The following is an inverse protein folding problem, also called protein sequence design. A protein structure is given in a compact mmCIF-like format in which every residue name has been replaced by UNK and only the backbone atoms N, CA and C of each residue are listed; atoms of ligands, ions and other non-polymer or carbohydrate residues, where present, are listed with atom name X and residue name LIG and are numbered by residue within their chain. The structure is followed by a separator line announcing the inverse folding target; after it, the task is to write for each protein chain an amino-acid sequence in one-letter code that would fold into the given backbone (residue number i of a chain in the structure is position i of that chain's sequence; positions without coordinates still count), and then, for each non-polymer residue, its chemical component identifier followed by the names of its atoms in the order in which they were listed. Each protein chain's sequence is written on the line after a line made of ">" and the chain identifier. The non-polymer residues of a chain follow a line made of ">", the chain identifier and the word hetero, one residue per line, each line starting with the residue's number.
data_IF_184997984099
#
_entry.id   IF_184997984099
#
_cell.length_a   1.000
_cell.length_b   1.000
_cell.length_c   1.000
_cell.angle_alpha   90.00
_cell.angle_beta   90.00
_cell.angle_gamma   90.00
#
_symmetry.space_group_name_H-M   'P 1'
#
loop_
_entity.id
_entity.type
_entity.pdbx_description
1 polymer ?
2 polymer ?
3 non-polymer ?
4 water ?
#
# COMPACT_ATOMS: atom_id res chain seq x y z
N UNK A 5 -17.96 19.29 15.70
CA UNK A 5 -18.55 17.98 15.97
C UNK A 5 -19.68 17.64 15.03
N UNK A 6 -20.72 18.47 14.98
CA UNK A 6 -21.87 18.16 14.13
C UNK A 6 -21.54 18.32 12.65
N UNK A 7 -22.25 17.55 11.83
CA UNK A 7 -22.13 17.67 10.39
C UNK A 7 -20.74 17.46 9.84
N UNK A 8 -19.92 16.66 10.52
CA UNK A 8 -18.60 16.33 10.02
C UNK A 8 -18.61 14.94 9.42
N UNK A 9 -17.98 14.79 8.27
CA UNK A 9 -17.86 13.51 7.58
C UNK A 9 -16.41 13.10 7.66
N UNK A 10 -16.15 12.00 8.36
CA UNK A 10 -14.79 11.58 8.66
C UNK A 10 -14.29 10.73 7.49
N UNK A 11 -13.16 11.13 6.91
CA UNK A 11 -12.52 10.40 5.83
C UNK A 11 -11.36 9.54 6.31
N UNK A 12 -10.81 9.82 7.49
CA UNK A 12 -9.65 9.10 8.00
C UNK A 12 -9.55 9.36 9.51
N UNK A 13 -9.36 8.28 10.28
CA UNK A 13 -9.24 8.38 11.75
C UNK A 13 -8.26 7.29 12.20
N UNK A 14 -6.99 7.67 12.31
CA UNK A 14 -5.95 6.69 12.63
C UNK A 14 -6.20 6.02 13.96
N UNK A 15 -6.47 6.81 15.01
CA UNK A 15 -6.58 6.26 16.36
C UNK A 15 -7.69 5.23 16.46
N UNK A 16 -8.76 5.39 15.69
CA UNK A 16 -9.90 4.48 15.77
C UNK A 16 -9.65 3.17 15.04
N UNK A 17 -8.60 3.08 14.22
CA UNK A 17 -8.37 1.89 13.42
C UNK A 17 -7.64 0.79 14.17
N UNK A 18 -7.13 1.07 15.36
CA UNK A 18 -6.58 0.02 16.22
C UNK A 18 -5.34 -0.67 15.69
N UNK A 19 -4.41 0.09 15.11
CA UNK A 19 -3.17 -0.46 14.61
C UNK A 19 -3.26 -1.23 13.31
N UNK A 20 -4.38 -1.15 12.61
CA UNK A 20 -4.64 -1.97 11.43
C UNK A 20 -4.39 -1.27 10.10
N UNK A 21 -4.06 0.02 10.09
CA UNK A 21 -3.98 0.75 8.82
C UNK A 21 -2.70 0.45 8.04
N UNK A 22 -1.62 0.08 8.72
CA UNK A 22 -0.34 -0.14 8.08
C UNK A 22 -0.02 0.84 6.96
N UNK A 23 0.47 2.01 7.34
CA UNK A 23 0.83 3.05 6.39
C UNK A 23 2.23 2.82 5.85
N UNK A 24 2.45 3.32 4.65
CA UNK A 24 3.75 3.17 4.00
C UNK A 24 4.79 4.04 4.71
N UNK A 25 5.99 3.47 4.91
CA UNK A 25 7.09 4.19 5.52
C UNK A 25 8.28 4.13 4.58
N UNK A 26 8.90 5.27 4.34
CA UNK A 26 10.01 5.40 3.42
C UNK A 26 11.03 6.32 4.08
N UNK A 27 12.16 5.79 4.56
CA UNK A 27 12.61 4.40 4.48
C UNK A 27 11.93 3.47 5.49
N UNK A 28 11.97 2.17 5.23
CA UNK A 28 11.51 1.19 6.21
C UNK A 28 12.66 0.82 7.11
N UNK A 29 12.46 0.95 8.42
CA UNK A 29 13.53 0.60 9.34
C UNK A 29 14.33 1.81 9.74
N UNK A 30 14.31 2.15 11.02
CA UNK A 30 14.96 3.33 11.58
C UNK A 30 14.26 4.62 11.21
N UNK A 31 13.20 4.58 10.41
CA UNK A 31 12.38 5.75 10.17
C UNK A 31 11.11 5.70 10.99
N UNK A 32 9.99 6.12 10.41
CA UNK A 32 8.72 6.01 11.11
C UNK A 32 8.41 4.55 11.39
N UNK A 33 7.80 4.29 12.54
CA UNK A 33 7.53 2.92 12.97
C UNK A 33 6.22 2.87 13.74
N UNK A 34 5.41 1.86 13.45
CA UNK A 34 4.17 1.65 14.19
C UNK A 34 4.49 1.08 15.56
N UNK A 35 3.95 1.70 16.61
CA UNK A 35 4.22 1.30 17.99
C UNK A 35 2.90 1.06 18.73
N UNK A 36 2.99 0.24 19.77
CA UNK A 36 1.86 -0.06 20.65
C UNK A 36 2.26 0.24 22.09
N UNK A 37 1.36 0.88 22.82
CA UNK A 37 1.48 1.09 24.25
C UNK A 37 0.22 0.53 24.89
N UNK A 38 0.39 -0.31 25.90
CA UNK A 38 -0.73 -1.00 26.55
C UNK A 38 -0.76 -0.72 28.04
N UNK A 39 -0.15 0.38 28.49
CA UNK A 39 -0.07 0.64 29.91
C UNK A 39 -1.40 1.07 30.50
N UNK A 40 -2.35 1.50 29.68
CA UNK A 40 -3.68 1.86 30.15
C UNK A 40 -4.62 0.67 30.27
N UNK A 41 -4.11 -0.55 30.04
CA UNK A 41 -4.91 -1.77 29.99
C UNK A 41 -5.72 -1.80 28.70
N UNK A 42 -5.74 -0.68 27.97
CA UNK A 42 -6.28 -0.65 26.62
C UNK A 42 -5.14 -0.28 25.69
N UNK A 43 -4.94 -0.99 24.58
CA UNK A 43 -3.85 -0.63 23.68
C UNK A 43 -4.12 0.66 22.93
N UNK A 44 -3.08 1.47 22.78
CA UNK A 44 -3.10 2.64 21.90
C UNK A 44 -1.93 2.49 20.94
N UNK A 45 -2.09 3.04 19.74
CA UNK A 45 -1.09 2.91 18.70
C UNK A 45 -0.62 4.30 18.28
N UNK A 46 0.51 4.30 17.59
CA UNK A 46 1.15 5.55 17.18
C UNK A 46 2.18 5.24 16.12
N UNK A 47 2.46 6.23 15.29
CA UNK A 47 3.63 6.20 14.42
C UNK A 47 4.69 7.09 15.04
N UNK A 48 5.84 6.50 15.33
CA UNK A 48 6.91 7.16 16.06
C UNK A 48 8.19 7.13 15.24
N UNK A 49 8.98 8.17 15.43
CA UNK A 49 10.33 8.26 14.87
C UNK A 49 11.16 9.02 15.88
N UNK A 50 12.40 8.56 16.08
CA UNK A 50 13.28 9.17 17.06
C UNK A 50 14.72 8.88 16.67
N UNK A 51 15.08 9.19 15.44
CA UNK A 51 16.43 8.94 14.92
C UNK A 51 17.27 10.21 15.09
N UNK A 52 17.45 10.59 16.36
CA UNK A 52 18.02 11.90 16.70
C UNK A 52 19.52 11.87 16.89
N UNK A 53 20.15 10.69 16.85
CA UNK A 53 21.59 10.55 17.06
C UNK A 53 22.38 10.53 15.76
N UNK A 54 21.71 10.60 14.61
CA UNK A 54 22.40 10.65 13.33
C UNK A 54 21.74 11.72 12.47
N UNK A 55 22.55 12.38 11.66
CA UNK A 55 22.11 13.51 10.87
C UNK A 55 21.52 13.09 9.53
N UNK A 56 21.16 14.11 8.75
CA UNK A 56 20.61 13.92 7.41
C UNK A 56 19.37 13.00 7.42
N UNK A 57 18.47 13.26 8.35
CA UNK A 57 17.22 12.49 8.41
C UNK A 57 16.23 13.05 7.40
N UNK A 58 15.53 12.13 6.72
CA UNK A 58 14.49 12.46 5.75
C UNK A 58 13.53 11.27 5.71
N UNK A 59 12.76 11.12 6.79
CA UNK A 59 11.90 9.96 7.00
C UNK A 59 10.44 10.31 6.68
N UNK A 60 9.82 9.49 5.83
CA UNK A 60 8.49 9.78 5.32
C UNK A 60 7.49 8.72 5.76
N UNK A 61 6.30 9.19 6.10
CA UNK A 61 5.16 8.36 6.44
C UNK A 61 4.00 8.84 5.60
N UNK A 62 3.37 7.92 4.85
CA UNK A 62 2.29 8.27 3.94
C UNK A 62 1.03 7.48 4.31
N UNK A 63 -0.08 8.19 4.46
CA UNK A 63 -1.35 7.50 4.68
C UNK A 63 -1.73 6.69 3.44
N UNK A 64 -2.70 5.80 3.64
CA UNK A 64 -3.32 5.15 2.50
C UNK A 64 -4.06 6.21 1.68
N UNK A 65 -4.45 5.81 0.47
CA UNK A 65 -5.19 6.69 -0.41
C UNK A 65 -6.56 6.98 0.18
N UNK A 66 -7.01 8.23 0.05
CA UNK A 66 -8.30 8.66 0.56
C UNK A 66 -9.17 9.07 -0.61
N UNK A 67 -10.32 8.42 -0.75
CA UNK A 67 -11.28 8.80 -1.78
C UNK A 67 -11.92 10.13 -1.40
N UNK A 68 -11.89 11.09 -2.33
CA UNK A 68 -12.34 12.43 -2.01
C UNK A 68 -13.86 12.55 -2.05
N UNK A 69 -14.49 11.82 -2.96
CA UNK A 69 -15.93 11.94 -3.11
C UNK A 69 -16.30 13.38 -3.41
N UNK A 70 -17.18 13.94 -2.59
CA UNK A 70 -17.68 15.29 -2.79
C UNK A 70 -16.95 16.32 -1.92
N UNK A 71 -15.98 15.89 -1.11
CA UNK A 71 -15.24 16.82 -0.27
C UNK A 71 -14.46 17.81 -1.12
N UNK A 72 -14.64 19.10 -0.84
CA UNK A 72 -13.91 20.15 -1.54
C UNK A 72 -12.82 20.79 -0.70
N UNK A 73 -12.99 20.84 0.62
CA UNK A 73 -11.93 21.23 1.53
C UNK A 73 -11.88 20.25 2.68
N UNK A 74 -10.68 19.83 3.07
CA UNK A 74 -10.51 18.89 4.17
C UNK A 74 -9.85 19.61 5.34
N UNK A 75 -10.20 19.14 6.54
CA UNK A 75 -9.65 19.64 7.79
C UNK A 75 -8.90 18.50 8.46
N UNK A 76 -7.69 18.80 8.93
CA UNK A 76 -6.74 17.79 9.40
C UNK A 76 -6.44 18.09 10.86
N UNK A 77 -6.65 17.12 11.74
CA UNK A 77 -6.38 17.26 13.16
C UNK A 77 -5.31 16.25 13.56
N UNK A 78 -4.18 16.73 14.08
CA UNK A 78 -3.09 15.90 14.51
C UNK A 78 -2.92 15.97 16.03
N UNK A 79 -2.64 14.83 16.65
CA UNK A 79 -2.23 14.80 18.05
C UNK A 79 -0.91 14.07 18.15
N UNK A 80 0.03 14.63 18.92
CA UNK A 80 1.41 14.16 18.84
C UNK A 80 2.19 14.68 20.04
N UNK A 81 3.26 13.95 20.36
CA UNK A 81 4.22 14.35 21.37
C UNK A 81 5.58 14.61 20.71
N UNK A 82 6.36 15.48 21.34
CA UNK A 82 7.71 15.79 20.89
C UNK A 82 8.61 15.87 22.11
N UNK A 83 9.70 15.11 22.11
CA UNK A 83 10.62 15.11 23.23
C UNK A 83 11.65 16.21 23.07
N UNK A 84 12.01 16.82 24.21
CA UNK A 84 13.06 17.83 24.26
C UNK A 84 14.38 17.25 23.75
N UNK A 85 15.01 17.95 22.81
CA UNK A 85 16.28 17.48 22.27
C UNK A 85 17.35 17.39 23.34
N UNK A 86 17.24 18.19 24.41
CA UNK A 86 18.18 18.10 25.53
C UNK A 86 18.07 16.80 26.30
N UNK A 87 17.04 15.98 26.02
CA UNK A 87 16.92 14.67 26.62
C UNK A 87 17.99 13.69 26.17
N UNK A 88 18.80 14.05 25.19
CA UNK A 88 19.68 13.11 24.51
C UNK A 88 21.15 13.49 24.72
N UNK A 89 22.07 12.52 24.60
CA UNK A 89 23.39 12.66 25.22
C UNK A 89 24.23 13.87 24.79
N UNK A 90 24.14 14.33 23.54
CA UNK A 90 25.01 15.42 23.16
C UNK A 90 25.57 15.28 21.76
N UNK A 91 25.40 14.12 21.14
CA UNK A 91 25.71 14.03 19.73
C UNK A 91 24.43 14.24 18.94
N UNK A 92 23.42 14.76 19.63
CA UNK A 92 22.14 15.16 19.06
C UNK A 92 22.24 16.48 18.29
N UNK A 93 23.35 16.71 17.59
CA UNK A 93 23.58 17.99 16.94
C UNK A 93 22.68 18.20 15.73
N UNK A 94 21.93 17.19 15.32
CA UNK A 94 20.99 17.27 14.22
C UNK A 94 19.55 17.17 14.70
N UNK A 95 19.33 17.13 16.01
CA UNK A 95 18.00 16.96 16.55
C UNK A 95 17.13 18.19 16.28
N UNK A 96 15.85 17.95 16.01
CA UNK A 96 14.89 19.00 15.71
C UNK A 96 13.70 18.82 16.66
N UNK A 97 12.84 19.84 16.70
CA UNK A 97 11.64 19.77 17.52
C UNK A 97 10.39 20.13 16.71
N UNK A 98 10.44 19.90 15.39
CA UNK A 98 9.30 20.09 14.51
C UNK A 98 9.28 18.96 13.48
N UNK A 99 8.15 18.81 12.81
CA UNK A 99 8.05 17.95 11.63
C UNK A 99 7.13 18.62 10.61
N UNK A 100 7.05 18.02 9.42
CA UNK A 100 6.38 18.65 8.29
C UNK A 100 5.19 17.82 7.80
N UNK A 101 4.13 18.52 7.41
CA UNK A 101 2.91 17.93 6.87
C UNK A 101 2.80 18.22 5.38
N UNK A 102 2.58 17.16 4.60
CA UNK A 102 2.48 17.25 3.15
C UNK A 102 1.18 16.61 2.67
N UNK A 103 0.85 16.86 1.40
CA UNK A 103 -0.27 16.16 0.76
C UNK A 103 -0.02 16.08 -0.73
N UNK A 104 -0.77 15.19 -1.38
CA UNK A 104 -0.73 15.05 -2.83
C UNK A 104 -2.09 14.56 -3.32
N UNK A 105 -2.61 15.19 -4.36
CA UNK A 105 -3.78 14.71 -5.06
C UNK A 105 -3.36 13.82 -6.23
N UNK A 106 -4.19 12.84 -6.54
CA UNK A 106 -3.96 12.01 -7.72
C UNK A 106 -5.27 11.36 -8.13
N UNK A 107 -5.38 11.06 -9.42
CA UNK A 107 -6.57 10.39 -9.93
C UNK A 107 -6.56 8.88 -9.71
N UNK A 108 -5.43 8.30 -9.32
CA UNK A 108 -5.32 6.87 -9.11
C UNK A 108 -4.46 6.62 -7.88
N UNK A 109 -4.72 5.50 -7.20
CA UNK A 109 -3.89 5.04 -6.09
C UNK A 109 -2.62 4.39 -6.64
N UNK A 110 -1.46 4.95 -6.30
CA UNK A 110 -0.18 4.41 -6.76
C UNK A 110 0.31 3.26 -5.90
N UNK A 111 -0.40 2.90 -4.84
CA UNK A 111 -0.03 1.74 -4.04
C UNK A 111 1.32 1.93 -3.38
N UNK A 112 2.22 0.96 -3.59
CA UNK A 112 3.55 1.01 -2.99
C UNK A 112 4.46 2.02 -3.66
N UNK A 113 4.05 2.58 -4.80
CA UNK A 113 4.85 3.55 -5.53
C UNK A 113 4.66 4.92 -4.90
N UNK A 114 5.58 5.29 -4.01
CA UNK A 114 5.55 6.57 -3.32
C UNK A 114 6.67 7.47 -3.86
N UNK A 115 6.29 8.68 -4.28
CA UNK A 115 7.23 9.64 -4.85
C UNK A 115 7.14 10.95 -4.09
N UNK A 116 8.16 11.23 -3.27
CA UNK A 116 8.22 12.48 -2.52
C UNK A 116 7.90 13.67 -3.40
N UNK A 117 8.50 13.72 -4.59
CA UNK A 117 8.47 14.90 -5.45
C UNK A 117 7.05 15.30 -5.86
N UNK A 118 6.07 14.42 -5.73
CA UNK A 118 4.71 14.73 -6.10
C UNK A 118 3.93 15.41 -4.98
N UNK A 119 4.53 15.56 -3.81
CA UNK A 119 3.81 16.05 -2.64
C UNK A 119 4.08 17.53 -2.41
N UNK A 120 3.06 18.24 -1.93
CA UNK A 120 3.11 19.66 -1.65
C UNK A 120 3.06 19.87 -0.15
N UNK A 121 3.89 20.78 0.35
CA UNK A 121 3.96 21.03 1.78
C UNK A 121 2.77 21.86 2.23
N UNK A 122 2.11 21.43 3.30
CA UNK A 122 1.04 22.21 3.89
C UNK A 122 1.59 23.18 4.91
N UNK A 123 2.33 22.67 5.89
CA UNK A 123 2.92 23.53 6.92
C UNK A 123 3.94 22.77 7.72
N UNK A 124 4.78 23.52 8.44
CA UNK A 124 5.57 22.98 9.53
C UNK A 124 4.69 22.80 10.76
N UNK A 125 4.79 21.64 11.40
CA UNK A 125 4.01 21.33 12.59
C UNK A 125 4.95 21.43 13.79
N UNK A 126 4.63 22.35 14.71
CA UNK A 126 5.44 22.57 15.89
C UNK A 126 4.62 22.33 17.16
N UNK A 127 5.25 21.82 18.22
CA UNK A 127 4.51 21.57 19.47
C UNK A 127 4.41 22.81 20.33
N UNK A 128 3.23 22.98 20.94
CA UNK A 128 3.10 23.97 21.99
C UNK A 128 3.95 23.61 23.21
N UNK A 129 4.11 22.32 23.48
CA UNK A 129 4.81 21.87 24.68
C UNK A 129 5.63 20.64 24.34
N UNK A 130 6.92 20.69 24.62
CA UNK A 130 7.80 19.53 24.48
C UNK A 130 7.77 18.75 25.79
N UNK A 131 8.01 17.45 25.69
CA UNK A 131 8.04 16.56 26.84
C UNK A 131 9.49 16.41 27.32
N UNK A 132 9.79 16.90 28.52
CA UNK A 132 11.13 16.84 29.07
C UNK A 132 11.34 15.50 29.77
N UNK A 133 12.60 15.17 30.06
CA UNK A 133 12.95 13.82 30.53
C UNK A 133 12.21 13.45 31.81
N UNK A 134 12.15 14.37 32.77
CA UNK A 134 11.52 14.04 34.05
C UNK A 134 10.06 13.63 33.84
N UNK A 135 9.37 14.28 32.91
CA UNK A 135 7.99 13.91 32.63
C UNK A 135 7.91 12.62 31.85
N UNK A 136 8.83 12.41 30.89
CA UNK A 136 8.85 11.15 30.17
C UNK A 136 9.02 9.97 31.12
N UNK A 137 9.95 10.09 32.08
CA UNK A 137 10.23 8.99 33.00
C UNK A 137 9.09 8.79 33.99
N UNK A 138 8.26 9.80 34.22
CA UNK A 138 7.08 9.67 35.06
C UNK A 138 5.82 9.32 34.27
N UNK A 139 5.96 9.03 32.97
CA UNK A 139 4.82 8.66 32.13
C UNK A 139 3.78 9.77 32.09
N UNK A 140 4.22 11.02 31.99
CA UNK A 140 3.33 12.17 31.94
C UNK A 140 3.71 13.02 30.71
N UNK A 141 3.40 12.49 29.54
CA UNK A 141 3.78 13.18 28.30
C UNK A 141 2.81 14.33 28.03
N UNK A 142 3.26 15.27 27.20
CA UNK A 142 2.46 16.42 26.82
C UNK A 142 1.94 16.21 25.40
N UNK A 143 0.63 15.96 25.30
CA UNK A 143 -0.02 15.70 24.01
C UNK A 143 -0.42 17.02 23.37
N UNK A 144 0.12 17.29 22.19
CA UNK A 144 -0.18 18.50 21.43
C UNK A 144 -1.29 18.22 20.44
N UNK A 145 -2.06 19.25 20.12
CA UNK A 145 -3.11 19.19 19.11
C UNK A 145 -2.91 20.33 18.13
N UNK A 146 -2.84 20.01 16.83
CA UNK A 146 -2.72 21.01 15.78
C UNK A 146 -3.68 20.68 14.66
N UNK A 147 -4.24 21.72 14.05
CA UNK A 147 -5.21 21.58 12.98
C UNK A 147 -4.78 22.40 11.77
N UNK A 148 -4.98 21.82 10.59
CA UNK A 148 -4.74 22.52 9.33
C UNK A 148 -5.85 22.13 8.36
N UNK A 149 -5.97 22.89 7.27
CA UNK A 149 -6.95 22.58 6.24
C UNK A 149 -6.33 22.81 4.87
N UNK A 150 -6.88 22.13 3.86
CA UNK A 150 -6.35 22.13 2.51
C UNK A 150 -7.50 22.14 1.51
N UNK A 151 -7.37 22.97 0.48
CA UNK A 151 -8.35 23.02 -0.59
C UNK A 151 -8.03 24.12 -1.57
N UNK A 152 -8.71 24.12 -2.73
CA UNK A 152 -9.76 23.15 -3.10
C UNK A 152 -9.22 21.84 -3.67
N UNK A 153 -9.91 20.74 -3.37
CA UNK A 153 -9.56 19.43 -3.90
C UNK A 153 -10.44 19.11 -5.11
N UNK A 154 -9.84 18.50 -6.14
CA UNK A 154 -10.54 18.23 -7.40
C UNK A 154 -10.38 16.81 -7.93
N UNK A 155 -9.43 16.03 -7.43
CA UNK A 155 -9.13 14.73 -7.99
C UNK A 155 -9.86 13.63 -7.23
N UNK A 156 -9.78 12.42 -7.77
CA UNK A 156 -10.50 11.29 -7.22
C UNK A 156 -10.11 11.03 -5.76
N UNK A 157 -8.85 11.26 -5.40
CA UNK A 157 -8.43 11.01 -4.03
C UNK A 157 -7.16 11.76 -3.72
N UNK A 158 -6.65 11.54 -2.51
CA UNK A 158 -5.47 12.26 -2.06
C UNK A 158 -4.73 11.44 -1.00
N UNK A 159 -3.47 11.80 -0.80
CA UNK A 159 -2.67 11.28 0.30
C UNK A 159 -2.29 12.41 1.25
N UNK A 160 -2.09 12.06 2.51
CA UNK A 160 -1.33 12.88 3.44
C UNK A 160 0.00 12.19 3.70
N UNK A 161 1.02 12.99 3.98
CA UNK A 161 2.33 12.45 4.30
C UNK A 161 2.99 13.30 5.38
N UNK A 162 3.83 12.66 6.18
CA UNK A 162 4.54 13.31 7.27
C UNK A 162 6.02 13.10 7.08
N UNK A 163 6.78 14.20 7.07
CA UNK A 163 8.22 14.16 6.90
C UNK A 163 8.88 14.50 8.22
N UNK A 164 9.73 13.59 8.71
CA UNK A 164 10.58 13.84 9.86
C UNK A 164 11.99 14.17 9.38
N UNK A 165 12.59 15.20 9.98
CA UNK A 165 13.92 15.63 9.61
C UNK A 165 14.89 15.53 10.79
N UNK A 166 14.55 14.73 11.79
CA UNK A 166 15.45 14.48 12.91
C UNK A 166 14.88 14.85 14.27
N UNK A 167 13.57 14.68 14.44
CA UNK A 167 12.91 14.93 15.72
C UNK A 167 12.48 13.61 16.34
N UNK A 168 12.16 13.67 17.63
CA UNK A 168 11.67 12.52 18.38
C UNK A 168 10.17 12.72 18.57
N UNK A 169 9.39 12.15 17.65
CA UNK A 169 7.98 12.44 17.51
C UNK A 169 7.17 11.15 17.63
N UNK A 170 6.05 11.22 18.35
CA UNK A 170 5.04 10.17 18.36
C UNK A 170 3.72 10.74 17.86
N UNK A 171 3.21 10.18 16.79
CA UNK A 171 1.97 10.64 16.17
C UNK A 171 0.85 9.70 16.59
N UNK A 172 -0.03 10.17 17.49
CA UNK A 172 -1.06 9.32 18.07
C UNK A 172 -2.42 9.44 17.41
N UNK A 173 -2.69 10.53 16.69
CA UNK A 173 -4.02 10.72 16.10
C UNK A 173 -3.91 11.53 14.83
N UNK A 174 -4.61 11.07 13.80
CA UNK A 174 -4.73 11.78 12.52
C UNK A 174 -6.19 11.66 12.10
N UNK A 175 -6.93 12.76 12.18
CA UNK A 175 -8.36 12.77 11.87
C UNK A 175 -8.59 13.78 10.75
N UNK A 176 -9.14 13.30 9.63
CA UNK A 176 -9.41 14.13 8.46
C UNK A 176 -10.92 14.12 8.21
N UNK A 177 -11.50 15.29 7.99
CA UNK A 177 -12.94 15.36 7.76
C UNK A 177 -13.26 16.53 6.85
N UNK A 178 -14.49 16.51 6.31
CA UNK A 178 -15.03 17.63 5.56
C UNK A 178 -16.45 17.89 6.06
N UNK A 179 -16.95 19.09 5.77
CA UNK A 179 -18.24 19.51 6.28
C UNK A 179 -19.30 19.38 5.20
N UNK A 180 -20.46 18.85 5.58
CA UNK A 180 -21.57 18.66 4.66
C UNK A 180 -22.09 20.02 4.18
N UNK A 181 -22.22 20.16 2.86
CA UNK A 181 -22.77 21.36 2.27
C UNK A 181 -24.30 21.35 2.28
N UNK B 3 -13.75 -4.36 -23.18
CA UNK B 3 -14.98 -3.61 -22.98
C UNK B 3 -15.90 -3.76 -24.19
N UNK B 4 -15.91 -4.95 -24.80
CA UNK B 4 -16.73 -5.17 -25.98
C UNK B 4 -18.20 -4.91 -25.70
N UNK B 5 -18.66 -5.27 -24.50
CA UNK B 5 -20.00 -4.95 -24.07
C UNK B 5 -20.11 -3.53 -23.55
N UNK B 6 -21.09 -2.77 -24.03
CA UNK B 6 -21.22 -1.36 -23.60
C UNK B 6 -21.68 -1.25 -22.15
N UNK B 7 -21.55 -0.03 -21.63
CA UNK B 7 -22.00 0.28 -20.28
C UNK B 7 -21.20 -0.35 -19.16
N UNK B 8 -19.88 -0.45 -19.34
CA UNK B 8 -18.98 -0.94 -18.31
C UNK B 8 -18.30 0.23 -17.61
N UNK B 9 -18.24 0.16 -16.28
CA UNK B 9 -17.59 1.19 -15.45
C UNK B 9 -16.35 0.55 -14.84
N UNK B 10 -15.18 1.10 -15.16
CA UNK B 10 -13.91 0.51 -14.78
C UNK B 10 -13.51 0.99 -13.38
N UNK B 11 -13.26 0.03 -12.48
CA UNK B 11 -12.78 0.31 -11.14
C UNK B 11 -11.28 0.10 -10.97
N UNK B 12 -10.64 -0.65 -11.86
CA UNK B 12 -9.23 -0.97 -11.76
C UNK B 12 -8.75 -1.43 -13.12
N UNK B 13 -7.62 -0.90 -13.59
CA UNK B 13 -7.08 -1.27 -14.91
C UNK B 13 -5.55 -1.19 -14.82
N UNK B 14 -4.93 -2.34 -14.54
CA UNK B 14 -3.49 -2.37 -14.32
C UNK B 14 -2.73 -1.88 -15.54
N UNK B 15 -3.05 -2.40 -16.73
CA UNK B 15 -2.28 -2.07 -17.92
C UNK B 15 -2.32 -0.57 -18.22
N UNK B 16 -3.42 0.09 -17.89
CA UNK B 16 -3.58 1.50 -18.21
C UNK B 16 -2.77 2.42 -17.30
N UNK B 17 -2.20 1.89 -16.22
CA UNK B 17 -1.42 2.70 -15.29
C UNK B 17 0.04 2.86 -15.71
N UNK B 18 0.50 2.11 -16.71
CA UNK B 18 1.82 2.35 -17.25
C UNK B 18 2.95 2.10 -16.27
N UNK B 19 2.84 1.04 -15.47
CA UNK B 19 3.87 0.70 -14.51
C UNK B 19 3.93 1.56 -13.27
N UNK B 20 2.93 2.42 -13.04
CA UNK B 20 2.95 3.32 -11.90
C UNK B 20 2.17 2.78 -10.71
N UNK B 21 1.43 1.70 -10.90
CA UNK B 21 0.65 1.07 -9.84
C UNK B 21 1.54 0.06 -9.14
N UNK B 22 1.73 0.24 -7.84
CA UNK B 22 2.59 -0.62 -7.05
C UNK B 22 1.82 -1.56 -6.14
N UNK B 23 1.61 -2.80 -6.57
CA UNK B 23 0.87 -3.75 -5.75
C UNK B 23 1.78 -4.44 -4.73
N UNK B 24 1.16 -4.81 -3.60
CA UNK B 24 1.87 -5.47 -2.52
C UNK B 24 2.21 -6.91 -2.89
N UNK B 25 3.41 -7.35 -2.51
CA UNK B 25 3.87 -8.71 -2.74
C UNK B 25 4.30 -9.34 -1.42
N UNK B 26 3.83 -10.56 -1.18
CA UNK B 26 4.09 -11.30 0.05
C UNK B 26 4.39 -12.75 -0.31
N UNK B 27 5.62 -13.23 -0.12
CA UNK B 27 6.77 -12.58 0.49
C UNK B 27 7.40 -11.56 -0.45
N UNK B 28 8.17 -10.63 0.11
CA UNK B 28 8.83 -9.61 -0.69
C UNK B 28 10.19 -10.10 -1.16
N UNK B 29 10.44 -9.97 -2.46
CA UNK B 29 11.67 -10.40 -3.08
C UNK B 29 11.60 -11.70 -3.85
N UNK B 30 11.23 -12.80 -3.21
CA UNK B 30 11.28 -14.11 -3.85
C UNK B 30 10.01 -14.48 -4.63
N UNK B 31 8.96 -13.67 -4.57
CA UNK B 31 7.74 -13.97 -5.29
C UNK B 31 7.48 -13.17 -6.55
N UNK B 32 6.25 -12.69 -6.67
CA UNK B 32 5.86 -11.86 -7.80
C UNK B 32 6.76 -10.62 -7.88
N UNK B 33 7.03 -10.18 -9.10
CA UNK B 33 7.94 -9.08 -9.35
C UNK B 33 7.41 -8.26 -10.52
N UNK B 34 7.49 -6.94 -10.39
CA UNK B 34 7.08 -6.04 -11.47
C UNK B 34 8.16 -6.04 -12.53
N UNK B 35 7.75 -6.27 -13.78
CA UNK B 35 8.68 -6.38 -14.90
C UNK B 35 8.24 -5.44 -16.02
N UNK B 36 9.20 -5.10 -16.87
CA UNK B 36 8.97 -4.27 -18.04
C UNK B 36 9.53 -4.94 -19.28
N UNK B 37 8.80 -4.83 -20.39
CA UNK B 37 9.27 -5.24 -21.71
C UNK B 37 9.18 -4.06 -22.65
N UNK B 38 10.25 -3.77 -23.37
CA UNK B 38 10.34 -2.57 -24.19
C UNK B 38 10.56 -2.90 -25.66
N UNK B 39 10.23 -4.12 -26.10
CA UNK B 39 10.52 -4.48 -27.48
C UNK B 39 9.58 -3.81 -28.47
N UNK B 40 8.39 -3.40 -28.04
CA UNK B 40 7.50 -2.59 -28.85
C UNK B 40 7.76 -1.12 -28.60
N UNK B 41 7.29 -0.27 -29.52
CA UNK B 41 7.52 1.16 -29.39
C UNK B 41 6.89 1.73 -28.12
N UNK B 42 5.99 0.98 -27.49
CA UNK B 42 5.43 1.29 -26.19
C UNK B 42 5.81 0.22 -25.17
N UNK B 43 6.29 0.59 -23.99
CA UNK B 43 6.61 -0.42 -22.98
C UNK B 43 5.35 -1.03 -22.40
N UNK B 44 5.45 -2.32 -22.05
CA UNK B 44 4.38 -3.00 -21.33
C UNK B 44 4.95 -3.52 -20.02
N UNK B 45 4.07 -3.62 -19.03
CA UNK B 45 4.46 -4.04 -17.69
C UNK B 45 3.67 -5.28 -17.29
N UNK B 46 4.15 -5.95 -16.25
CA UNK B 46 3.55 -7.21 -15.83
C UNK B 46 4.06 -7.55 -14.44
N UNK B 47 3.28 -8.37 -13.74
CA UNK B 47 3.72 -9.05 -12.54
C UNK B 47 4.03 -10.50 -12.89
N UNK B 48 5.27 -10.92 -12.64
CA UNK B 48 5.74 -12.24 -13.05
C UNK B 48 6.30 -13.02 -11.87
N UNK B 49 6.15 -14.34 -11.93
CA UNK B 49 6.76 -15.26 -10.97
C UNK B 49 7.04 -16.56 -11.72
N UNK B 50 8.17 -17.18 -11.41
CA UNK B 50 8.60 -18.39 -12.11
C UNK B 50 9.48 -19.26 -11.24
N UNK B 51 9.02 -19.56 -10.03
CA UNK B 51 9.76 -20.41 -9.08
C UNK B 51 9.28 -21.86 -9.19
N UNK B 52 9.52 -22.46 -10.35
CA UNK B 52 8.93 -23.75 -10.67
C UNK B 52 9.77 -24.92 -10.20
N UNK B 53 10.96 -24.68 -9.65
CA UNK B 53 11.87 -25.73 -9.26
C UNK B 53 11.92 -25.98 -7.75
N UNK B 54 11.52 -24.98 -6.95
CA UNK B 54 11.80 -25.03 -5.51
C UNK B 54 10.75 -25.81 -4.74
N UNK B 55 9.50 -25.78 -5.17
CA UNK B 55 8.41 -26.41 -4.46
C UNK B 55 7.96 -25.61 -3.24
N UNK B 56 6.87 -26.08 -2.64
CA UNK B 56 6.27 -25.44 -1.48
C UNK B 56 6.14 -23.93 -1.70
N UNK B 57 5.72 -23.55 -2.91
CA UNK B 57 5.53 -22.14 -3.24
C UNK B 57 4.18 -21.65 -2.76
N UNK B 58 4.17 -20.44 -2.20
CA UNK B 58 2.97 -19.79 -1.72
C UNK B 58 3.21 -18.28 -1.83
N UNK B 59 3.25 -17.79 -3.06
CA UNK B 59 3.58 -16.40 -3.36
C UNK B 59 2.31 -15.64 -3.67
N UNK B 60 2.11 -14.51 -2.98
CA UNK B 60 0.87 -13.74 -3.05
C UNK B 60 1.12 -12.35 -3.61
N UNK B 61 0.18 -11.91 -4.44
CA UNK B 61 0.17 -10.58 -5.03
C UNK B 61 -1.20 -9.97 -4.75
N UNK B 62 -1.23 -8.80 -4.12
CA UNK B 62 -2.48 -8.18 -3.70
C UNK B 62 -2.64 -6.83 -4.38
N UNK B 63 -3.79 -6.62 -5.01
CA UNK B 63 -4.11 -5.33 -5.58
C UNK B 63 -4.25 -4.28 -4.47
N UNK B 64 -4.28 -3.02 -4.89
CA UNK B 64 -4.67 -1.95 -4.00
C UNK B 64 -6.14 -2.12 -3.61
N UNK B 65 -6.54 -1.38 -2.58
CA UNK B 65 -7.93 -1.34 -2.17
C UNK B 65 -8.76 -0.65 -3.25
N UNK B 66 -9.93 -1.21 -3.53
CA UNK B 66 -10.82 -0.66 -4.54
C UNK B 66 -12.13 -0.26 -3.87
N UNK B 67 -12.46 1.03 -3.97
CA UNK B 67 -13.74 1.53 -3.49
C UNK B 67 -14.84 1.08 -4.44
N UNK B 68 -15.84 0.37 -3.92
CA UNK B 68 -16.84 -0.23 -4.82
C UNK B 68 -17.96 0.74 -5.16
N UNK B 69 -18.28 1.68 -4.29
CA UNK B 69 -19.38 2.57 -4.57
C UNK B 69 -20.68 1.78 -4.69
N UNK B 70 -21.34 1.89 -5.84
CA UNK B 70 -22.64 1.26 -6.05
C UNK B 70 -22.55 -0.11 -6.70
N UNK B 71 -21.36 -0.59 -7.01
CA UNK B 71 -21.22 -1.90 -7.63
C UNK B 71 -21.67 -2.99 -6.67
N UNK B 72 -22.56 -3.87 -7.15
CA UNK B 72 -22.97 -5.04 -6.39
C UNK B 72 -22.35 -6.33 -6.90
N UNK B 73 -22.08 -6.41 -8.20
CA UNK B 73 -21.33 -7.50 -8.79
C UNK B 73 -20.21 -6.91 -9.62
N UNK B 74 -19.00 -7.43 -9.45
CA UNK B 74 -17.85 -6.96 -10.20
C UNK B 74 -17.40 -8.07 -11.14
N UNK B 75 -16.85 -7.66 -12.27
CA UNK B 75 -16.32 -8.57 -13.27
C UNK B 75 -14.82 -8.35 -13.40
N UNK B 76 -14.07 -9.45 -13.42
CA UNK B 76 -12.62 -9.45 -13.34
C UNK B 76 -12.08 -10.05 -14.63
N UNK B 77 -11.27 -9.28 -15.35
CA UNK B 77 -10.71 -9.70 -16.62
C UNK B 77 -9.20 -9.79 -16.49
N UNK B 78 -8.66 -10.99 -16.69
CA UNK B 78 -7.23 -11.24 -16.59
C UNK B 78 -6.66 -11.61 -17.96
N UNK B 79 -5.48 -11.09 -18.26
CA UNK B 79 -4.70 -11.52 -19.41
C UNK B 79 -3.33 -11.91 -18.91
N UNK B 80 -2.82 -13.05 -19.37
CA UNK B 80 -1.65 -13.65 -18.73
C UNK B 80 -1.07 -14.72 -19.62
N UNK B 81 0.20 -15.02 -19.40
CA UNK B 81 0.90 -16.13 -20.05
C UNK B 81 1.29 -17.17 -19.02
N UNK B 82 1.40 -18.41 -19.48
CA UNK B 82 1.86 -19.52 -18.65
C UNK B 82 2.79 -20.38 -19.50
N UNK B 83 3.99 -20.63 -19.01
CA UNK B 83 4.94 -21.45 -19.76
C UNK B 83 4.70 -22.93 -19.51
N UNK B 84 4.87 -23.73 -20.56
CA UNK B 84 4.75 -25.17 -20.48
C UNK B 84 5.71 -25.72 -19.44
N UNK B 85 5.18 -26.52 -18.49
CA UNK B 85 6.04 -27.13 -17.49
C UNK B 85 7.04 -28.10 -18.10
N UNK B 86 6.77 -28.63 -19.30
CA UNK B 86 7.75 -29.47 -19.96
C UNK B 86 9.00 -28.70 -20.35
N UNK B 87 8.95 -27.37 -20.30
CA UNK B 87 10.16 -26.57 -20.47
C UNK B 87 11.08 -26.66 -19.25
N UNK B 88 10.58 -27.19 -18.13
CA UNK B 88 11.29 -27.16 -16.85
C UNK B 88 11.43 -28.57 -16.28
N UNK B 89 12.09 -29.48 -17.00
CA UNK B 89 12.05 -30.90 -16.60
C UNK B 89 12.57 -31.15 -15.20
N UNK B 90 13.51 -30.34 -14.70
CA UNK B 90 14.03 -30.53 -13.36
C UNK B 90 13.10 -30.09 -12.25
N UNK B 91 12.06 -29.33 -12.58
CA UNK B 91 10.98 -28.99 -11.67
C UNK B 91 9.72 -29.79 -11.90
N UNK B 92 9.84 -31.00 -12.46
CA UNK B 92 8.65 -31.75 -12.85
C UNK B 92 7.74 -32.03 -11.66
N UNK B 93 8.31 -32.38 -10.51
CA UNK B 93 7.50 -32.68 -9.34
C UNK B 93 6.97 -31.43 -8.65
N UNK B 94 7.47 -30.24 -8.98
CA UNK B 94 6.99 -29.01 -8.36
C UNK B 94 6.39 -27.99 -9.32
N UNK B 95 6.48 -28.20 -10.63
CA UNK B 95 5.95 -27.22 -11.57
C UNK B 95 4.44 -27.35 -11.73
N UNK B 96 3.77 -26.21 -11.85
CA UNK B 96 2.34 -26.15 -12.08
C UNK B 96 2.05 -25.24 -13.27
N UNK B 97 0.82 -25.33 -13.77
CA UNK B 97 0.37 -24.53 -14.91
C UNK B 97 -0.92 -23.79 -14.58
N UNK B 98 -1.17 -23.53 -13.30
CA UNK B 98 -2.33 -22.74 -12.89
C UNK B 98 -1.91 -21.81 -11.77
N UNK B 99 -2.76 -20.82 -11.50
CA UNK B 99 -2.65 -20.00 -10.30
C UNK B 99 -4.05 -19.74 -9.79
N UNK B 100 -4.16 -19.14 -8.62
CA UNK B 100 -5.43 -19.00 -7.92
C UNK B 100 -5.81 -17.54 -7.77
N UNK B 101 -7.09 -17.25 -7.92
CA UNK B 101 -7.65 -15.92 -7.79
C UNK B 101 -8.43 -15.84 -6.48
N UNK B 102 -8.13 -14.83 -5.67
CA UNK B 102 -8.76 -14.63 -4.37
C UNK B 102 -9.32 -13.21 -4.30
N UNK B 103 -10.15 -12.97 -3.30
CA UNK B 103 -10.61 -11.61 -3.00
C UNK B 103 -10.90 -11.52 -1.51
N UNK B 104 -11.00 -10.27 -1.04
CA UNK B 104 -11.37 -9.99 0.34
C UNK B 104 -12.10 -8.66 0.36
N UNK B 105 -13.24 -8.62 1.04
CA UNK B 105 -13.96 -7.38 1.28
C UNK B 105 -13.55 -6.78 2.61
N UNK B 106 -13.53 -5.45 2.67
CA UNK B 106 -13.26 -4.78 3.92
C UNK B 106 -13.77 -3.34 3.83
N UNK B 107 -14.14 -2.80 4.98
CA UNK B 107 -14.56 -1.40 5.07
C UNK B 107 -13.38 -0.45 5.13
N UNK B 108 -12.17 -0.97 5.26
CA UNK B 108 -10.98 -0.18 5.50
C UNK B 108 -9.84 -0.69 4.62
N UNK B 109 -9.02 0.24 4.16
CA UNK B 109 -7.77 -0.12 3.49
C UNK B 109 -6.75 -0.43 4.57
N UNK B 110 -6.26 -1.66 4.61
CA UNK B 110 -5.29 -2.08 5.61
C UNK B 110 -3.84 -1.78 5.22
N UNK B 111 -3.61 -1.20 4.05
CA UNK B 111 -2.26 -0.80 3.67
C UNK B 111 -1.34 -2.00 3.52
N UNK B 112 -0.21 -1.96 4.23
CA UNK B 112 0.78 -3.04 4.12
C UNK B 112 0.36 -4.32 4.83
N UNK B 113 -0.73 -4.31 5.60
CA UNK B 113 -1.18 -5.50 6.32
C UNK B 113 -1.93 -6.43 5.37
N UNK B 114 -1.23 -7.45 4.88
CA UNK B 114 -1.81 -8.51 4.07
C UNK B 114 -1.82 -9.80 4.87
N UNK B 115 -2.98 -10.41 5.01
CA UNK B 115 -3.14 -11.66 5.76
C UNK B 115 -3.91 -12.66 4.89
N UNK B 116 -3.22 -13.69 4.38
CA UNK B 116 -3.85 -14.67 3.51
C UNK B 116 -5.19 -15.15 4.06
N UNK B 117 -5.24 -15.48 5.35
CA UNK B 117 -6.39 -16.19 5.89
C UNK B 117 -7.67 -15.38 5.76
N UNK B 118 -7.59 -14.09 5.47
CA UNK B 118 -8.78 -13.27 5.31
C UNK B 118 -9.36 -13.33 3.91
N UNK B 119 -8.67 -13.97 2.96
CA UNK B 119 -9.07 -13.95 1.57
C UNK B 119 -9.83 -15.22 1.23
N UNK B 120 -10.83 -15.07 0.36
CA UNK B 120 -11.65 -16.17 -0.11
C UNK B 120 -11.33 -16.46 -1.57
N UNK B 121 -11.21 -17.74 -1.91
CA UNK B 121 -10.83 -18.13 -3.26
C UNK B 121 -12.00 -17.99 -4.22
N UNK B 122 -11.74 -17.36 -5.37
CA UNK B 122 -12.73 -17.26 -6.42
C UNK B 122 -12.67 -18.47 -7.35
N UNK B 123 -11.49 -18.77 -7.89
CA UNK B 123 -11.37 -19.92 -8.79
C UNK B 123 -9.91 -20.21 -9.03
N UNK B 124 -9.65 -21.40 -9.55
CA UNK B 124 -8.38 -21.71 -10.18
C UNK B 124 -8.37 -21.12 -11.59
N UNK B 125 -7.30 -20.44 -11.94
CA UNK B 125 -7.15 -19.84 -13.27
C UNK B 125 -6.17 -20.71 -14.05
N UNK B 126 -6.65 -21.29 -15.15
CA UNK B 126 -5.83 -22.14 -16.01
C UNK B 126 -5.78 -21.55 -17.41
N UNK B 127 -4.67 -21.69 -18.12
CA UNK B 127 -4.56 -21.10 -19.46
C UNK B 127 -5.23 -21.96 -20.51
N UNK B 128 -5.88 -21.28 -21.47
CA UNK B 128 -6.31 -21.95 -22.68
C UNK B 128 -5.11 -22.45 -23.49
N UNK B 129 -3.99 -21.72 -23.41
CA UNK B 129 -2.80 -22.02 -24.21
C UNK B 129 -1.56 -21.81 -23.37
N UNK B 130 -0.74 -22.82 -23.27
CA UNK B 130 0.57 -22.67 -22.65
C UNK B 130 1.54 -22.26 -23.75
N UNK B 131 2.58 -21.53 -23.35
CA UNK B 131 3.62 -21.09 -24.27
C UNK B 131 4.74 -22.12 -24.21
N UNK B 132 4.98 -22.82 -25.31
CA UNK B 132 6.03 -23.84 -25.33
C UNK B 132 7.36 -23.18 -25.64
N UNK B 133 8.45 -23.92 -25.45
CA UNK B 133 9.79 -23.32 -25.48
C UNK B 133 10.08 -22.67 -26.83
N UNK B 134 9.73 -23.34 -27.93
CA UNK B 134 10.05 -22.79 -29.24
C UNK B 134 9.40 -21.43 -29.46
N UNK B 135 8.19 -21.24 -28.93
CA UNK B 135 7.52 -19.95 -29.09
C UNK B 135 8.14 -18.90 -28.18
N UNK B 136 8.50 -19.28 -26.95
CA UNK B 136 9.14 -18.33 -26.03
C UNK B 136 10.42 -17.77 -26.66
N UNK B 137 11.25 -18.64 -27.22
CA UNK B 137 12.51 -18.21 -27.80
C UNK B 137 12.33 -17.41 -29.08
N UNK B 138 11.18 -17.54 -29.74
CA UNK B 138 10.84 -16.73 -30.90
C UNK B 138 10.03 -15.49 -30.55
N UNK B 139 9.88 -15.18 -29.26
CA UNK B 139 9.13 -13.99 -28.84
C UNK B 139 7.67 -14.05 -29.31
N UNK B 140 7.06 -15.24 -29.25
CA UNK B 140 5.68 -15.44 -29.69
C UNK B 140 4.89 -16.14 -28.57
N UNK B 141 4.60 -15.41 -27.50
CA UNK B 141 3.89 -15.99 -26.37
C UNK B 141 2.40 -16.08 -26.68
N UNK B 142 1.71 -16.95 -25.93
CA UNK B 142 0.27 -17.14 -26.06
C UNK B 142 -0.40 -16.38 -24.93
N UNK B 143 -1.07 -15.28 -25.25
CA UNK B 143 -1.75 -14.47 -24.26
C UNK B 143 -3.13 -15.05 -24.01
N UNK B 144 -3.39 -15.45 -22.77
CA UNK B 144 -4.67 -16.00 -22.37
C UNK B 144 -5.55 -14.90 -21.80
N UNK B 145 -6.86 -15.08 -21.94
CA UNK B 145 -7.85 -14.18 -21.36
C UNK B 145 -8.82 -15.02 -20.54
N UNK B 146 -9.00 -14.65 -19.27
CA UNK B 146 -9.95 -15.31 -18.39
C UNK B 146 -10.76 -14.25 -17.65
N UNK B 147 -12.04 -14.53 -17.45
CA UNK B 147 -12.94 -13.59 -16.80
C UNK B 147 -13.71 -14.30 -15.68
N UNK B 148 -13.89 -13.60 -14.57
CA UNK B 148 -14.68 -14.09 -13.45
C UNK B 148 -15.47 -12.93 -12.86
N UNK B 149 -16.42 -13.27 -11.99
CA UNK B 149 -17.22 -12.27 -11.30
C UNK B 149 -17.44 -12.67 -9.85
N UNK B 150 -17.74 -11.67 -9.03
CA UNK B 150 -17.97 -11.84 -7.61
C UNK B 150 -19.13 -10.96 -7.21
N UNK B 151 -20.03 -11.49 -6.39
CA UNK B 151 -21.09 -10.71 -5.83
C UNK B 151 -22.08 -11.58 -5.08
N UNK B 152 -22.97 -10.96 -4.31
CA UNK B 152 -23.07 -9.51 -4.12
C UNK B 152 -22.03 -8.97 -3.13
N UNK B 153 -21.57 -7.74 -3.35
CA UNK B 153 -20.59 -7.11 -2.47
C UNK B 153 -21.29 -6.31 -1.39
N UNK B 154 -20.70 -6.30 -0.19
CA UNK B 154 -21.34 -5.69 0.97
C UNK B 154 -20.48 -4.69 1.74
N UNK B 155 -19.17 -4.68 1.56
CA UNK B 155 -18.31 -3.74 2.26
C UNK B 155 -17.99 -2.55 1.36
N UNK B 156 -17.37 -1.52 1.97
CA UNK B 156 -17.06 -0.30 1.23
C UNK B 156 -16.13 -0.57 0.05
N UNK B 157 -15.25 -1.56 0.17
CA UNK B 157 -14.32 -1.83 -0.89
C UNK B 157 -13.82 -3.26 -0.81
N UNK B 158 -12.86 -3.58 -1.68
CA UNK B 158 -12.37 -4.94 -1.77
C UNK B 158 -10.94 -4.96 -2.30
N UNK B 159 -10.28 -6.07 -2.07
CA UNK B 159 -9.00 -6.40 -2.69
C UNK B 159 -9.19 -7.62 -3.58
N UNK B 160 -8.37 -7.71 -4.62
CA UNK B 160 -8.14 -8.95 -5.32
C UNK B 160 -6.73 -9.43 -4.97
N UNK B 161 -6.52 -10.74 -4.99
CA UNK B 161 -5.20 -11.29 -4.74
C UNK B 161 -4.96 -12.50 -5.63
N UNK B 162 -3.70 -12.69 -5.99
CA UNK B 162 -3.30 -13.80 -6.85
C UNK B 162 -2.26 -14.63 -6.10
N UNK B 163 -2.52 -15.93 -5.98
CA UNK B 163 -1.63 -16.86 -5.29
C UNK B 163 -0.98 -17.73 -6.35
N UNK B 164 0.35 -17.76 -6.34
CA UNK B 164 1.13 -18.67 -7.17
C UNK B 164 1.59 -19.84 -6.34
N UNK B 165 1.51 -21.05 -6.90
CA UNK B 165 1.87 -22.27 -6.22
C UNK B 165 3.00 -23.01 -6.95
N UNK B 166 3.71 -22.33 -7.84
CA UNK B 166 4.83 -22.95 -8.53
C UNK B 166 4.68 -22.98 -10.04
N UNK B 167 4.04 -21.95 -10.61
CA UNK B 167 3.89 -21.84 -12.04
C UNK B 167 4.76 -20.68 -12.56
N UNK B 168 4.96 -20.68 -13.87
CA UNK B 168 5.74 -19.64 -14.54
C UNK B 168 4.75 -18.73 -15.26
N UNK B 169 4.32 -17.67 -14.58
CA UNK B 169 3.19 -16.85 -14.98
C UNK B 169 3.62 -15.41 -15.13
N UNK B 170 3.12 -14.76 -16.18
CA UNK B 170 3.22 -13.31 -16.33
C UNK B 170 1.81 -12.75 -16.41
N UNK B 171 1.47 -11.85 -15.49
CA UNK B 171 0.15 -11.24 -15.41
C UNK B 171 0.23 -9.85 -16.04
N UNK B 172 -0.34 -9.71 -17.23
CA UNK B 172 -0.19 -8.48 -18.01
C UNK B 172 -1.35 -7.52 -17.88
N UNK B 173 -2.53 -7.99 -17.49
CA UNK B 173 -3.71 -7.14 -17.47
C UNK B 173 -4.65 -7.62 -16.37
N UNK B 174 -5.15 -6.67 -15.58
CA UNK B 174 -6.17 -6.92 -14.57
C UNK B 174 -7.14 -5.76 -14.69
N UNK B 175 -8.34 -6.02 -15.21
CA UNK B 175 -9.35 -5.00 -15.42
C UNK B 175 -10.60 -5.42 -14.66
N UNK B 176 -11.04 -4.58 -13.73
CA UNK B 176 -12.21 -4.85 -12.89
C UNK B 176 -13.25 -3.79 -13.19
N UNK B 177 -14.48 -4.22 -13.46
CA UNK B 177 -15.55 -3.31 -13.82
C UNK B 177 -16.88 -3.84 -13.34
N UNK B 178 -17.89 -2.97 -13.38
CA UNK B 178 -19.27 -3.36 -13.14
C UNK B 178 -20.16 -2.78 -14.23
N UNK B 179 -21.33 -3.38 -14.39
CA UNK B 179 -22.23 -3.07 -15.49
C UNK B 179 -23.40 -2.20 -15.02
N UNK B 180 -23.69 -1.15 -15.79
CA UNK B 180 -24.84 -0.29 -15.55
C UNK B 180 -25.91 -0.53 -16.61
N UNK B 181 -27.16 -0.68 -16.17
CA UNK B 181 -28.32 -0.79 -17.06
C UNK B 181 -28.00 -1.43 -18.41
N UNK C 2 16.24 4.93 21.81
CA UNK C 2 15.45 6.03 22.38
C UNK C 2 14.02 5.97 21.87
N UNK C 3 13.10 6.04 22.82
CA UNK C 3 11.67 5.93 22.55
C UNK C 3 11.05 7.31 22.45
N UNK C 4 10.18 7.49 21.45
CA UNK C 4 9.42 8.73 21.36
C UNK C 4 8.30 8.79 22.39
N UNK C 5 7.78 7.63 22.80
CA UNK C 5 6.63 7.53 23.70
C UNK C 5 6.93 6.48 24.76
N UNK C 6 6.64 6.75 26.03
CA UNK C 6 7.02 5.78 27.08
C UNK C 6 6.34 4.44 26.89
N UNK C 7 7.06 3.37 27.23
CA UNK C 7 6.50 2.02 27.28
C UNK C 7 5.84 1.64 25.97
N UNK C 8 6.45 2.05 24.86
CA UNK C 8 5.94 1.73 23.53
C UNK C 8 6.85 0.69 22.89
N UNK C 9 6.25 -0.20 22.10
CA UNK C 9 6.99 -1.28 21.46
C UNK C 9 6.56 -1.39 19.99
N UNK C 10 7.49 -1.63 19.06
CA UNK C 10 7.08 -1.85 17.67
C UNK C 10 6.01 -2.94 17.56
N UNK C 11 5.00 -2.66 16.74
CA UNK C 11 3.82 -3.51 16.63
C UNK C 11 3.49 -3.79 15.18
N UNK C 12 3.04 -5.01 14.90
CA UNK C 12 2.54 -5.39 13.60
C UNK C 12 1.43 -6.42 13.81
N UNK C 13 0.24 -6.21 13.23
CA UNK C 13 -0.85 -7.17 13.40
C UNK C 13 -0.45 -8.58 12.96
N UNK C 14 -0.96 -9.58 13.67
CA UNK C 14 -0.70 -10.97 13.34
C UNK C 14 -1.29 -11.34 11.99
N UNK D 2 13.63 -18.45 -13.67
CA UNK D 2 13.76 -18.25 -15.10
C UNK D 2 12.79 -17.12 -15.45
N UNK D 3 12.70 -16.72 -16.72
CA UNK D 3 11.81 -15.63 -17.09
C UNK D 3 10.44 -16.17 -17.47
N UNK D 4 9.40 -15.52 -16.94
CA UNK D 4 8.03 -15.83 -17.34
C UNK D 4 7.66 -15.23 -18.68
N UNK D 5 8.30 -14.12 -19.06
CA UNK D 5 7.95 -13.38 -20.27
C UNK D 5 9.23 -12.98 -21.00
N UNK D 6 9.28 -13.14 -22.32
CA UNK D 6 10.53 -12.85 -23.04
C UNK D 6 10.92 -11.39 -22.90
N UNK D 7 12.23 -11.15 -22.83
CA UNK D 7 12.78 -9.80 -22.85
C UNK D 7 12.17 -8.91 -21.77
N UNK D 8 11.91 -9.49 -20.60
CA UNK D 8 11.37 -8.73 -19.48
C UNK D 8 12.45 -8.56 -18.42
N UNK D 9 12.45 -7.41 -17.77
CA UNK D 9 13.45 -7.07 -16.76
C UNK D 9 12.76 -6.43 -15.57
N UNK D 10 13.29 -6.66 -14.37
CA UNK D 10 12.73 -6.02 -13.17
C UNK D 10 12.61 -4.51 -13.37
N UNK D 11 11.48 -3.96 -12.94
CA UNK D 11 11.18 -2.55 -13.15
C UNK D 11 10.73 -1.93 -11.84
N UNK D 12 11.13 -0.69 -11.61
CA UNK D 12 10.71 0.07 -10.46
C UNK D 12 10.51 1.51 -10.90
N UNK D 13 9.30 2.07 -10.79
CA UNK D 13 9.09 3.45 -11.25
C UNK D 13 9.92 4.43 -10.43
N UNK D 14 10.60 5.33 -11.13
CA UNK D 14 11.37 6.38 -10.47
C UNK D 14 10.49 7.59 -10.20
#
# INVERSE_FOLDING_TARGET
>A
MASQGPGEVVLLDFAAAGGELGWLTHPYGKGWDLMQNIMNDMPIYMYSVCNVMSGDQDNWLRTNWVYRGEAERIFIELKFTVRDCNSFPGGASSCKETFNLYYAESDLDYGTNFQKRLFTKIDTIAPDEITVSSDFEARHVKLNVEERSVGPLTRKGFYLAFQDIGACVALLSVRVYYKKAHHHHHH
>B
MASQGPGEVVLLDFAAAGGELGWLTHPYGKGWDLMQNIMNDMPIYMYSVCNVMSGDQDNWLRTNWVYRGEAERIFIELKFTVRDCNSFPGGASSCKETFNLYYAESDLDYGTNFQKRLFTKIDTIAPDEITVSSDFEARHVKLNVEERSVGPLTRKGFYLAFQDIGACVALLSVRVYYKKAHHHHHH
>C
XWLAYPDSVPYRPK
>D
XWLAYPDSVPYRPK
#
